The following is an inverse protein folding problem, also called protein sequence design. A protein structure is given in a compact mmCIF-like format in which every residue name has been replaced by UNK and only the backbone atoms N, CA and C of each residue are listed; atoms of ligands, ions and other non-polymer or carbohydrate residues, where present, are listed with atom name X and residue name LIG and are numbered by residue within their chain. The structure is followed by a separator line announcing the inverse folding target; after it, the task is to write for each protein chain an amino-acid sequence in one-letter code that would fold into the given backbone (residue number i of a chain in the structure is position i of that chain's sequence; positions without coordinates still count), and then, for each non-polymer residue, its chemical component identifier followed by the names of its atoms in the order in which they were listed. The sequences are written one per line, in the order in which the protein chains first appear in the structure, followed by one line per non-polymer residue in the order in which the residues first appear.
data_IF_869650682894
#
_entry.id   IF_869650682894
#
_cell.length_a   1.000
_cell.length_b   1.000
_cell.length_c   1.000
_cell.angle_alpha   90.00
_cell.angle_beta   90.00
_cell.angle_gamma   90.00
#
_symmetry.space_group_name_H-M   'P 1'
#
loop_
_entity.id
_entity.type
_entity.pdbx_description
1 polymer ?
#
# COMPACT_ATOMS: atom_id res chain seq x y z
N UNK A 1 -19.18 -3.71 8.77
CA UNK A 1 -18.25 -4.35 9.62
C UNK A 1 -17.11 -3.89 9.80
N UNK A 2 -16.81 -3.64 11.29
CA UNK A 2 -15.24 -2.79 11.31
C UNK A 2 -14.38 -3.14 10.96
N UNK A 3 -13.10 -2.03 10.47
CA UNK A 3 -11.76 -2.43 9.79
C UNK A 3 -11.12 -2.91 11.22
N UNK A 4 -11.16 -3.29 12.27
CA UNK A 4 -10.14 -4.20 12.98
C UNK A 4 -10.61 -5.32 12.48
N UNK A 5 -11.41 -5.96 11.75
CA UNK A 5 -11.87 -7.00 11.45
C UNK A 5 -10.77 -7.51 10.09
N UNK A 6 -11.33 -6.72 9.29
CA UNK A 6 -10.27 -6.74 7.94
C UNK A 6 -8.98 -6.39 8.10
N UNK A 7 -8.05 -5.39 9.22
CA UNK A 7 -6.81 -5.09 9.33
C UNK A 7 -6.14 -6.73 10.26
N UNK A 8 -7.18 -7.41 11.06
CA UNK A 8 -6.45 -8.46 11.14
C UNK A 8 -6.56 -9.99 10.84
N UNK A 9 -6.99 -10.12 9.57
CA UNK A 9 -6.90 -11.01 8.40
C UNK A 9 -5.33 -10.89 8.69
N UNK A 10 -4.40 -10.11 7.94
CA UNK A 10 -3.19 -10.20 7.55
C UNK A 10 -1.64 -11.15 8.55
N UNK A 11 -2.35 -10.61 9.49
CA UNK A 11 -1.79 -11.37 10.68
C UNK A 11 -2.42 -12.71 10.93
N UNK A 12 -3.76 -12.81 11.73
CA UNK A 12 -4.42 -13.53 11.87
C UNK A 12 -4.64 -15.09 11.41
N UNK A 13 -4.83 -14.50 10.03
CA UNK A 13 -5.15 -15.95 9.52
C UNK A 13 -4.28 -16.70 8.83
N UNK A 14 -3.25 -15.82 8.69
CA UNK A 14 -1.89 -17.07 8.14
C UNK A 14 -1.62 -17.49 9.28
N UNK A 15 -1.74 -17.28 10.67
CA UNK A 15 -1.14 -17.84 12.14
C UNK A 15 -2.39 -18.48 12.90
N UNK A 16 -3.59 -18.80 11.77
CA UNK A 16 -4.41 -19.52 12.85
C UNK A 16 -4.39 -20.75 12.70
N UNK A 17 -3.78 -21.20 11.79
CA UNK A 17 -3.70 -23.35 11.49
C UNK A 17 -4.24 -23.37 10.53
N UNK A 18 -4.57 -24.75 10.19
CA UNK A 18 -5.32 -25.30 9.49
C UNK A 18 -6.29 -26.87 9.92
N UNK A 19 -7.40 -26.96 9.78
CA UNK A 19 -8.14 -27.74 10.23
C UNK A 19 -7.89 -28.07 12.17
N UNK A 20 -7.53 -28.93 12.38
CA UNK A 20 -7.21 -29.02 13.87
C UNK A 20 -6.01 -28.91 13.78
N UNK A 21 -5.26 -28.66 13.37
CA UNK A 21 -3.76 -28.28 13.59
C UNK A 21 -3.77 -26.74 13.23
N UNK A 22 -3.14 -26.21 15.04
CA UNK A 22 -2.65 -24.98 15.36
C UNK A 22 -0.96 -24.74 14.06
N UNK A 23 -0.82 -23.72 14.67
CA UNK A 23 0.66 -23.04 14.36
C UNK A 23 1.78 -23.85 14.91
N UNK A 24 1.99 -23.97 15.85
CA UNK A 24 2.96 -24.74 16.09
C UNK A 24 3.53 -26.31 15.87
N UNK A 25 2.12 -26.77 15.59
CA UNK A 25 2.22 -28.07 14.92
C UNK A 25 2.46 -27.81 13.25
N UNK A 26 2.36 -26.76 12.50
CA UNK A 26 2.47 -26.82 11.24
C UNK A 26 4.14 -26.31 10.74
N UNK A 27 4.42 -25.44 11.97
CA UNK A 27 6.15 -25.07 12.13
C UNK A 27 6.83 -26.52 12.30
N UNK A 28 6.29 -27.16 12.91
CA UNK A 28 6.99 -28.76 13.10
C UNK A 28 6.81 -29.75 12.07
N UNK A 29 6.20 -29.18 11.39
CA UNK A 29 5.68 -30.52 9.94
C UNK A 29 6.24 -29.30 8.99
N UNK A 30 6.59 -28.34 9.13
CA UNK A 30 7.21 -27.55 8.00
C UNK A 30 8.46 -27.87 7.89
N UNK A 31 8.95 -27.98 9.20
CA UNK A 31 10.38 -27.59 9.66
C UNK A 31 11.61 -28.56 8.85
N UNK A 32 12.50 -27.85 8.21
CA UNK A 32 13.69 -27.80 7.21
C UNK A 32 13.01 -28.01 5.70
N UNK A 33 12.05 -27.75 5.40
CA UNK A 33 11.26 -27.08 4.50
C UNK A 33 10.88 -25.59 4.16
N UNK A 34 11.30 -25.00 3.03
CA UNK A 34 10.86 -23.76 2.81
C UNK A 34 9.35 -24.02 2.29
N UNK A 35 8.11 -23.51 3.66
CA UNK A 35 7.10 -23.40 2.93
C UNK A 35 6.62 -22.60 4.17
N UNK A 36 5.78 -21.27 3.22
CA UNK A 36 5.54 -20.26 4.04
C UNK A 36 3.79 -20.09 3.88
N UNK A 37 3.28 -19.08 4.28
CA UNK A 37 2.13 -19.04 4.72
C UNK A 37 2.04 -17.42 4.68
N UNK A 38 1.82 -16.60 4.05
CA UNK A 38 1.00 -14.59 4.29
C UNK A 38 0.35 -14.94 3.54
N UNK A 39 -0.89 -13.71 4.39
CA UNK A 39 -1.95 -13.42 3.93
C UNK A 39 -2.03 -11.82 3.78
N UNK A 40 -2.50 -10.91 2.83
CA UNK A 40 -2.64 -9.68 2.49
C UNK A 40 -3.73 -9.05 2.17
N UNK A 41 -4.28 -8.36 2.63
CA UNK A 41 -5.88 -7.42 2.11
C UNK A 41 -5.37 -6.46 1.06
N UNK A 42 -5.56 -6.55 -0.63
CA UNK A 42 -5.08 -6.00 -1.32
C UNK A 42 -6.61 -4.90 -1.42
N UNK A 43 -5.99 -3.96 -2.51
CA UNK A 43 -7.17 -3.18 -3.16
C UNK A 43 -9.04 -3.63 -3.69
N UNK A 44 -8.27 -4.98 -4.34
CA UNK A 44 -9.81 -5.62 -5.05
C UNK A 44 -9.27 -7.21 -4.97
N UNK A 45 -8.69 -7.80 -4.26
CA UNK A 45 -8.05 -8.70 -3.77
C UNK A 45 -7.79 -9.30 -2.05
N UNK A 46 -8.34 -10.21 -2.39
CA UNK A 46 -7.35 -11.26 -0.81
C UNK A 46 -5.92 -12.01 -1.73
N UNK A 47 -5.21 -11.58 -0.94
CA UNK A 47 -3.52 -12.65 -1.66
C UNK A 47 -2.99 -13.72 -0.65
N UNK A 48 -2.35 -14.50 -0.79
CA UNK A 48 -1.82 -15.34 -0.32
C UNK A 48 -0.88 -16.21 -0.71
N UNK A 49 0.59 -15.47 -0.33
CA UNK A 49 1.63 -15.82 -1.01
C UNK A 49 2.64 -16.63 0.13
N UNK A 50 3.59 -17.01 -0.76
CA UNK A 50 4.45 -17.77 -0.48
C UNK A 50 6.15 -17.66 -1.67
N UNK A 51 6.74 -17.97 -1.00
CA UNK A 51 7.98 -18.27 -1.53
C UNK A 51 8.72 -19.84 -1.02
N UNK A 52 9.05 -20.37 -2.07
CA UNK A 52 8.97 -22.37 -1.99
C UNK A 52 10.29 -22.41 -3.03
N UNK A 53 10.49 -23.84 -2.52
CA UNK A 53 11.60 -24.21 -3.23
C UNK A 53 10.91 -25.10 -4.67
N UNK A 54 11.63 -25.78 -5.34
CA UNK A 54 10.70 -26.52 -6.55
C UNK A 54 10.35 -27.85 -5.61
N UNK A 55 11.08 -28.65 -5.03
CA UNK A 55 10.89 -29.51 -4.02
C UNK A 55 10.15 -29.54 -3.42
N UNK A 56 9.67 -28.60 -2.78
CA UNK A 56 8.08 -28.32 -1.80
C UNK A 56 7.15 -27.37 -2.61
N UNK A 57 7.51 -27.20 -3.59
CA UNK A 57 5.89 -26.62 -4.30
C UNK A 57 4.40 -27.47 -4.31
N UNK A 58 5.00 -28.71 -4.11
CA UNK A 58 3.53 -29.49 -4.31
C UNK A 58 3.05 -29.48 -2.69
N UNK A 59 3.38 -29.36 -1.37
CA UNK A 59 3.18 -29.27 -0.54
C UNK A 59 3.01 -28.07 0.12
N UNK A 60 3.50 -26.84 -0.29
CA UNK A 60 3.15 -25.47 -0.37
C UNK A 60 1.58 -25.42 -1.36
N UNK A 61 1.16 -25.84 -2.48
CA UNK A 61 0.11 -25.90 -2.72
C UNK A 61 -1.00 -26.70 -2.01
N UNK A 62 -0.58 -27.56 -1.24
CA UNK A 62 -1.68 -28.40 -0.55
C UNK A 62 -2.18 -27.77 0.67
N UNK A 63 -1.10 -26.74 1.18
CA UNK A 63 -1.48 -25.80 2.54
C UNK A 63 -1.95 -25.02 1.87
N UNK A 64 -2.18 -24.33 0.77
CA UNK A 64 -3.04 -23.21 0.26
C UNK A 64 -4.42 -23.66 0.14
N UNK A 65 -4.58 -25.13 -0.58
CA UNK A 65 -5.53 -25.20 -1.13
C UNK A 65 -6.45 -25.81 0.59
N UNK A 66 -5.81 -26.81 1.81
CA UNK A 66 -5.88 -26.81 2.82
C UNK A 66 -6.52 -25.57 3.89
N UNK A 67 -5.75 -24.35 3.77
CA UNK A 67 -6.03 -23.73 3.99
C UNK A 67 -7.65 -22.85 3.69
N UNK A 68 -7.57 -22.75 2.36
CA UNK A 68 -8.79 -22.54 1.86
C UNK A 68 -9.84 -23.44 2.30
N UNK A 69 -9.90 -24.92 2.07
CA UNK A 69 -11.24 -25.49 2.41
C UNK A 69 -11.13 -26.34 3.88
N UNK A 70 -10.20 -25.77 4.66
CA UNK A 70 -10.44 -26.22 5.91
C UNK A 70 -9.25 -24.99 6.76
N UNK A 71 -9.88 -24.23 6.95
CA UNK A 71 -8.96 -22.73 7.57
C UNK A 71 -9.27 -23.42 9.18
N UNK A 72 -8.07 -23.23 9.98
CA UNK A 72 -7.81 -23.41 11.57
C UNK A 72 -8.30 -22.11 12.07
N UNK A 73 -8.64 -22.21 13.05
CA UNK A 73 -9.30 -20.82 13.96
C UNK A 73 -8.98 -21.17 15.15
N UNK A 74 -7.65 -21.23 15.46
CA UNK A 74 -6.52 -21.17 16.71
C UNK A 74 -7.21 -19.73 17.09
N UNK A 75 -7.31 -19.25 18.21
CA UNK A 75 -8.07 -18.06 19.32
C UNK A 75 -6.54 -17.17 19.65
N UNK A 76 -5.74 -17.91 19.85
CA UNK A 76 -4.35 -17.62 20.31
C UNK A 76 -3.73 -16.25 19.16
N UNK A 77 -3.70 -16.18 18.04
CA UNK A 77 -3.07 -15.21 17.24
C UNK A 77 -4.20 -14.00 17.02
N UNK A 78 -5.12 -14.41 17.38
CA UNK A 78 -6.24 -12.93 17.35
C UNK A 78 -6.22 -12.50 18.67
N UNK A 79 -5.92 -13.10 19.27
CA UNK A 79 -5.59 -12.35 21.00
C UNK A 79 -4.07 -11.81 21.56
N UNK A 80 -3.42 -12.40 20.69
CA UNK A 80 -1.72 -11.47 20.67
C UNK A 80 -1.55 -10.34 19.59
N UNK A 81 -2.89 -10.28 18.75
CA UNK A 81 -2.60 -9.55 17.44
C UNK A 81 -3.49 -8.45 18.50
N UNK A 82 -4.80 -8.65 18.77
CA UNK A 82 -5.29 -7.48 19.63
C UNK A 82 -4.48 -6.53 20.79
N UNK A 83 -3.87 -7.62 21.60
CA UNK A 83 -2.81 -6.60 22.25
C UNK A 83 -2.12 -5.82 22.18
N UNK A 84 -0.98 -6.88 20.77
CA UNK A 84 -0.04 -5.97 20.08
C UNK A 84 -0.83 -4.31 19.04
N UNK A 85 -2.12 -4.67 18.38
CA UNK A 85 -2.43 -3.48 18.09
C UNK A 85 -2.90 -2.54 19.03
N UNK A 86 -3.43 -2.70 20.11
CA UNK A 86 -3.95 -1.67 21.47
C UNK A 86 -2.57 -0.96 22.35
N UNK A 87 -1.39 -1.41 21.60
CA UNK A 87 -0.19 -1.45 22.09
C UNK A 87 0.54 -0.46 21.72
N UNK A 88 0.27 -0.66 19.87
CA UNK A 88 1.17 0.40 18.80
C UNK A 88 0.29 1.59 18.50
N UNK A 89 -1.07 0.90 19.00
CA UNK A 89 -2.14 2.22 19.04
C UNK A 89 -2.09 3.41 19.87
N UNK A 90 -1.71 3.23 20.85
CA UNK A 90 -1.01 4.05 21.95
C UNK A 90 0.47 4.66 22.35
N UNK A 91 1.15 3.94 21.42
CA UNK A 91 2.76 4.62 20.55
C UNK A 91 2.37 5.12 19.61
N UNK A 92 1.02 4.86 18.70
CA UNK A 92 1.82 5.43 17.48
C UNK A 92 0.60 7.17 17.61
N UNK A 93 -0.11 7.47 18.36
CA UNK A 93 -0.36 8.88 19.30
C UNK A 93 0.81 9.72 19.39
N UNK A 94 1.95 9.02 19.78
CA UNK A 94 3.23 10.11 20.66
C UNK A 94 3.98 10.65 19.03
N UNK A 95 4.14 10.51 17.93
CA UNK A 95 4.42 11.14 17.31
C UNK A 95 3.55 11.74 16.07
N UNK A 96 4.09 12.75 15.26
CA UNK A 96 3.59 12.89 13.97
C UNK A 96 3.63 11.79 13.11
N UNK A 97 4.75 10.99 12.77
CA UNK A 97 5.02 10.33 12.22
C UNK A 97 4.25 8.58 12.35
N UNK A 98 3.88 8.60 13.51
CA UNK A 98 3.05 7.54 14.34
C UNK A 98 1.58 7.47 13.51
N UNK A 99 0.97 8.55 13.66
CA UNK A 99 -0.23 9.15 13.21
C UNK A 99 -0.12 9.38 11.98
N UNK A 100 0.73 9.45 10.87
CA UNK A 100 1.17 9.47 9.66
C UNK A 100 0.80 7.83 9.28
N UNK A 101 1.66 6.43 9.94
CA UNK A 101 1.60 5.79 9.43
C UNK A 101 0.58 5.16 9.70
N UNK A 102 0.27 5.03 10.71
CA UNK A 102 -1.60 4.83 11.28
C UNK A 102 -2.72 5.21 10.33
N UNK A 103 -2.64 6.58 10.13
CA UNK A 103 -3.90 6.89 9.69
C UNK A 103 -3.97 7.56 8.30
N UNK A 104 -2.98 7.91 7.48
CA UNK A 104 -2.66 8.58 6.70
C UNK A 104 -3.54 7.90 4.54
N UNK A 105 -3.24 6.93 4.90
CA UNK A 105 -3.89 5.97 3.69
C UNK A 105 -5.74 5.92 3.93
N UNK A 106 -6.37 6.12 5.52
CA UNK A 106 -7.73 6.35 5.44
C UNK A 106 -7.65 7.67 4.85
N UNK A 107 -7.16 8.78 5.48
CA UNK A 107 -7.22 10.19 5.37
C UNK A 107 -7.38 10.66 3.51
N UNK A 108 -6.37 10.04 2.99
CA UNK A 108 -6.01 10.08 2.10
C UNK A 108 -7.68 9.08 0.84
N UNK A 109 -8.35 8.46 1.92
CA UNK A 109 -9.30 7.63 1.28
C UNK A 109 -10.58 8.28 1.88
N UNK A 110 -10.51 9.23 2.01
CA UNK A 110 -11.98 10.24 2.45
C UNK A 110 -12.56 9.43 3.50
N UNK A 111 -11.46 9.12 4.40
CA UNK A 111 -12.35 8.09 5.81
C UNK A 111 -13.26 7.06 5.20
N UNK A 112 -12.84 6.42 4.26
CA UNK A 112 -13.60 5.36 3.80
C UNK A 112 -13.16 3.49 4.62
N UNK A 113 -14.20 3.46 5.53
CA UNK A 113 -14.17 1.62 6.22
C UNK A 113 -13.21 1.04 5.83
N UNK A 114 -13.09 1.14 4.44
CA UNK A 114 -11.89 -0.06 3.71
C UNK A 114 -10.86 0.39 4.11
N UNK A 115 -9.81 1.52 4.46
CA UNK A 115 -8.96 1.66 4.72
C UNK A 115 -8.81 2.32 5.32
N UNK A 116 -9.45 3.04 6.08
CA UNK A 116 -9.22 3.84 7.78
C UNK A 116 -8.93 2.85 8.84
N UNK A 117 -7.96 3.49 8.92
CA UNK A 117 -7.92 2.81 10.82
C UNK A 117 -8.60 2.40 11.66
N UNK A 118 -8.59 0.89 12.31
CA UNK A 118 -9.61 0.76 13.53
C UNK A 118 -9.37 1.75 14.65
N UNK A 119 -10.62 2.56 15.02
CA UNK A 119 -10.48 3.15 16.54
C UNK A 119 -9.72 2.07 17.76
N UNK A 120 -9.11 2.49 18.79
CA UNK A 120 -8.96 1.63 19.55
C UNK A 120 -10.11 0.95 20.60
N UNK A 121 -11.70 1.32 20.12
CA UNK A 121 -12.88 0.50 20.38
C UNK A 121 -13.20 -0.48 19.82
N UNK A 122 -12.87 -0.63 18.97
CA UNK A 122 -12.68 -1.54 17.57
C UNK A 122 -11.69 -2.84 17.64
N UNK A 123 -10.49 -2.77 17.90
CA UNK A 123 -9.33 -2.80 18.10
C UNK A 123 -9.91 -4.08 19.66
N UNK A 124 -10.52 -3.10 20.44
CA UNK A 124 -10.75 -3.87 21.96
C UNK A 124 -11.68 -4.30 21.66
N UNK A 125 -12.91 -4.68 20.96
CA UNK A 125 -14.11 -5.34 20.92
C UNK A 125 -13.50 -6.68 19.80
N UNK A 126 -12.50 -6.73 19.60
CA UNK A 126 -12.30 -7.89 18.13
C UNK A 126 -12.00 -9.14 19.49
N UNK A 127 -12.64 -10.14 18.82
CA UNK A 127 -12.49 -11.68 19.45
C UNK A 127 -12.36 -12.74 18.17
N UNK A 128 -11.55 -13.44 18.88
CA UNK A 128 -11.51 -15.25 18.10
C UNK A 128 -13.10 -15.22 16.83
N UNK A 129 -14.19 -15.08 17.90
CA UNK A 129 -15.62 -15.81 17.28
C UNK A 129 -15.91 -14.39 16.56
N UNK A 130 -15.75 -13.31 16.62
CA UNK A 130 -16.15 -12.10 15.57
C UNK A 130 -15.17 -12.71 14.52
N UNK A 131 -13.79 -12.56 14.39
CA UNK A 131 -12.60 -12.58 13.32
C UNK A 131 -13.46 -14.21 12.26
N UNK A 132 -13.78 -15.25 13.20
CA UNK A 132 -14.22 -16.59 12.46
C UNK A 132 -15.15 -16.15 11.78
N UNK A 133 -16.34 -15.61 12.44
CA UNK A 133 -17.40 -15.52 11.64
C UNK A 133 -17.75 -14.21 10.28
N UNK A 134 -16.25 -13.48 10.65
CA UNK A 134 -16.28 -12.19 9.65
C UNK A 134 -15.38 -13.13 8.62
N UNK A 135 -13.89 -13.77 8.55
CA UNK A 135 -13.50 -14.44 7.49
C UNK A 135 -13.85 -15.71 7.05
N UNK A 136 -14.70 -16.60 7.96
CA UNK A 136 -15.24 -17.68 7.19
C UNK A 136 -15.42 -18.07 5.78
N UNK A 137 -16.57 -17.17 5.55
CA UNK A 137 -17.47 -16.36 4.26
C UNK A 137 -16.86 -16.35 3.10
N UNK A 138 -16.01 -15.14 3.57
CA UNK A 138 -14.93 -14.75 2.88
C UNK A 138 -14.56 -15.49 2.22
N UNK A 139 -13.52 -16.47 2.93
CA UNK A 139 -12.38 -17.22 2.26
C UNK A 139 -13.23 -18.63 1.87
N UNK A 140 -14.44 -18.82 1.76
CA UNK A 140 -15.61 -19.55 0.44
C UNK A 140 -15.84 -18.59 -0.85
N UNK A 141 -15.47 -17.43 -0.71
CA UNK A 141 -16.39 -16.66 -2.00
C UNK A 141 -15.15 -16.21 -2.91
N UNK A 142 -15.71 -16.10 -3.99
CA UNK A 142 -14.97 -15.40 -5.50
C UNK A 142 -14.11 -16.56 -5.65
N UNK A 143 -13.99 -16.37 -7.17
CA UNK A 143 -12.73 -16.70 -7.83
C UNK A 143 -11.37 -16.68 -7.26
N UNK A 144 -10.03 -17.76 -7.63
CA UNK A 144 -9.27 -18.05 -7.39
C UNK A 144 -8.20 -17.98 -8.80
N UNK A 145 -7.16 -16.91 -8.50
CA UNK A 145 -6.02 -16.45 -9.22
C UNK A 145 -5.17 -17.68 -8.57
N UNK A 146 -4.45 -18.22 -9.49
CA UNK A 146 -3.25 -18.84 -8.82
C UNK A 146 -1.91 -17.95 -9.90
N UNK A 147 -0.79 -17.52 -9.24
CA UNK A 147 0.21 -17.22 -9.78
C UNK A 147 1.22 -17.76 -9.58
N UNK A 148 2.26 -18.58 -10.30
CA UNK A 148 3.61 -19.63 -9.59
C UNK A 148 4.84 -18.91 -10.68
N UNK A 149 5.59 -18.01 -10.34
CA UNK A 149 6.74 -17.36 -10.93
C UNK A 149 8.11 -18.21 -10.40
N UNK A 150 9.00 -18.69 -11.17
CA UNK A 150 9.96 -19.61 -11.09
C UNK A 150 10.91 -20.30 -11.98
N UNK A 151 12.24 -21.31 -11.95
CA UNK A 151 12.06 -22.16 -12.09
C UNK A 151 11.63 -23.22 -11.72
N UNK A 152 10.32 -23.90 -12.44
CA UNK A 152 9.68 -25.02 -12.34
C UNK A 152 10.12 -26.10 -12.72
N UNK A 153 11.15 -25.91 -13.18
CA UNK A 153 11.86 -27.26 -13.82
C UNK A 153 11.28 -28.55 -15.15
N UNK A 154 11.10 -29.81 -14.21
CA UNK A 154 9.96 -30.37 -15.26
C UNK A 154 8.61 -30.59 -14.22
N UNK A 155 8.28 -29.89 -13.51
CA UNK A 155 7.06 -29.83 -12.32
C UNK A 155 5.98 -30.07 -13.59
N UNK A 156 5.08 -31.06 -13.43
CA UNK A 156 4.10 -30.97 -14.01
C UNK A 156 2.85 -30.18 -12.74
N UNK A 157 2.78 -28.89 -13.52
CA UNK A 157 2.21 -27.86 -12.76
C UNK A 157 0.42 -28.40 -13.37
N UNK A 158 0.12 -28.63 -13.89
CA UNK A 158 -1.33 -28.65 -14.46
C UNK A 158 -2.04 -29.68 -13.71
N UNK A 159 -0.90 -30.84 -13.39
CA UNK A 159 -1.60 -31.95 -12.46
C UNK A 159 -1.70 -31.76 -10.77
N UNK A 160 -0.30 -31.05 -10.75
CA UNK A 160 -0.15 -30.46 -9.20
C UNK A 160 -1.15 -29.56 -9.03
N UNK A 161 -1.96 -28.70 -9.75
CA UNK A 161 -2.47 -27.64 -9.72
C UNK A 161 -3.99 -28.52 -10.03
N UNK A 162 -4.08 -29.32 -10.52
CA UNK A 162 -5.64 -30.12 -10.48
C UNK A 162 -6.44 -30.53 -8.78
N UNK A 163 -4.72 -31.30 -8.20
CA UNK A 163 -5.11 -32.11 -7.12
C UNK A 163 -5.12 -31.40 -5.80
N UNK A 164 -4.57 -30.07 -6.22
CA UNK A 164 -4.55 -29.24 -4.91
C UNK A 164 -5.38 -28.21 -5.50
N UNK A 165 -5.26 -26.58 -5.40
CA UNK A 165 -6.37 -25.83 -5.68
C UNK A 165 -7.69 -25.95 -6.59
N UNK A 166 -7.47 -26.61 -7.76
CA UNK A 166 -8.39 -26.77 -8.82
C UNK A 166 -9.02 -28.17 -8.44
N UNK A 167 -9.01 -28.52 -7.13
CA UNK A 167 -9.94 -29.83 -6.76
C UNK A 167 -10.75 -29.28 -5.55
N UNK A 168 -10.64 -27.45 -5.07
CA UNK A 168 -11.58 -26.97 -4.17
C UNK A 168 -12.85 -26.74 -4.88
N UNK A 169 -14.31 -27.17 -4.71
CA UNK A 169 -15.11 -26.39 -5.03
C UNK A 169 -16.00 -25.27 -5.11
N UNK A 170 -15.99 -25.40 -6.88
CA UNK A 170 -16.04 -23.75 -7.40
C UNK A 170 -16.76 -22.93 -6.51
N UNK A 171 -16.98 -22.23 -6.25
CA UNK A 171 -17.49 -20.86 -5.87
C UNK A 171 -18.29 -19.74 -6.30
N UNK A 172 -19.15 -19.07 -6.56
CA UNK A 172 -19.67 -17.79 -7.23
C UNK A 172 -19.08 -17.26 -7.11
N UNK A 173 -18.24 -16.04 -8.19
CA UNK A 173 -17.96 -14.81 -8.45
C UNK A 173 -18.78 -13.98 -7.81
N UNK A 174 -18.40 -13.05 -6.29
CA UNK A 174 -19.18 -12.27 -5.92
C UNK A 174 -20.08 -11.15 -6.90
N UNK A 175 -20.86 -10.33 -6.65
CA UNK A 175 -21.65 -9.98 -7.58
C UNK A 175 -20.84 -8.75 -7.90
N UNK A 176 -21.30 -7.79 -9.32
CA UNK A 176 -20.24 -6.82 -9.58
C UNK A 176 -20.81 -5.63 -8.78
N UNK A 177 -21.26 -5.61 -7.93
CA UNK A 177 -21.91 -4.67 -6.93
C UNK A 177 -20.75 -3.97 -5.77
N UNK A 178 -19.59 -3.97 -5.89
CA UNK A 178 -18.49 -3.28 -5.08
C UNK A 178 -18.36 -2.04 -5.50
N UNK A 179 -18.66 -0.68 -5.08
CA UNK A 179 -18.21 0.24 -5.57
C UNK A 179 -16.48 0.04 -5.82
N UNK A 180 -15.80 -0.04 -7.08
CA UNK A 180 -14.63 0.22 -7.73
C UNK A 180 -14.16 1.71 -7.53
N UNK A 181 -14.75 2.65 -6.57
CA UNK A 181 -14.24 3.95 -6.72
C UNK A 181 -14.01 4.42 -5.22
N UNK A 182 -12.50 4.63 -5.20
CA UNK A 182 -11.54 5.14 -3.96
C UNK A 182 -11.88 6.83 -4.10
N UNK A 183 -12.49 7.19 -2.97
CA UNK A 183 -12.55 8.74 -2.56
C UNK A 183 -11.41 9.21 -2.64
N UNK A 184 -11.18 10.36 -2.33
CA UNK A 184 -10.24 11.15 -2.25
C UNK A 184 -10.54 13.00 -1.35
N UNK A 185 -10.15 13.01 0.12
CA UNK A 185 -10.64 13.95 0.47
C UNK A 185 -10.71 15.24 -0.21
N UNK A 186 -11.97 15.99 -0.10
CA UNK A 186 -12.40 17.38 -0.46
C UNK A 186 -11.30 18.43 -0.38
N UNK A 187 -10.58 18.86 -1.47
CA UNK A 187 -10.02 20.29 -1.06
C UNK A 187 -10.13 21.17 -0.25
N UNK A 188 -9.23 21.54 0.47
CA UNK A 188 -9.39 22.36 1.64
C UNK A 188 -8.10 23.63 1.33
N UNK A 189 -8.88 24.92 1.95
CA UNK A 189 -8.28 26.14 2.20
C UNK A 189 -7.37 26.28 3.08
N UNK A 190 -7.27 25.67 4.65
CA UNK A 190 -6.96 25.74 5.80
C UNK A 190 -6.63 24.01 5.90
N UNK A 191 -5.57 23.86 6.36
CA UNK A 191 -5.04 22.88 6.85
C UNK A 191 -5.96 21.84 7.76
N UNK A 192 -6.33 20.74 7.68
CA UNK A 192 -6.85 19.75 8.41
C UNK A 192 -6.02 19.22 9.88
N UNK A 193 -6.19 20.10 11.08
CA UNK A 193 -5.92 20.01 12.06
C UNK A 193 -5.57 18.25 12.21
N UNK A 194 -4.63 17.80 12.96
CA UNK A 194 -4.56 16.81 14.12
C UNK A 194 -3.55 16.49 15.08
N UNK A 195 -3.49 16.11 16.43
CA UNK A 195 -3.12 16.62 17.43
C UNK A 195 -2.18 15.24 18.21
N UNK A 196 -0.62 15.04 18.12
CA UNK A 196 0.01 14.06 18.91
C UNK A 196 -0.37 14.54 20.26
N UNK A 197 0.32 13.06 20.72
CA UNK A 197 0.83 13.00 22.28
C UNK A 197 2.07 13.67 23.00
N UNK A 198 3.14 13.68 21.68
CA UNK A 198 4.31 14.17 21.90
C UNK A 198 5.30 15.10 21.82
N UNK A 199 6.10 15.07 21.78
CA UNK A 199 6.87 16.21 22.21
C UNK A 199 6.81 17.78 21.32
N UNK A 200 6.64 18.97 22.09
CA UNK A 200 6.02 20.00 21.39
C UNK A 200 6.72 20.60 20.05
N UNK A 201 7.91 20.04 20.24
CA UNK A 201 9.17 20.57 19.06
C UNK A 201 8.69 19.64 17.57
N UNK A 202 7.94 18.85 17.81
CA UNK A 202 7.74 17.65 16.58
C UNK A 202 6.65 18.36 15.77
N UNK A 203 6.25 18.48 14.89
CA UNK A 203 4.76 18.18 13.67
C UNK A 203 5.19 17.45 12.30
N UNK A 204 3.84 17.52 11.56
CA UNK A 204 4.18 17.37 10.26
C UNK A 204 3.04 17.97 9.33
N UNK A 205 3.67 18.31 8.09
CA UNK A 205 3.03 18.90 7.37
C UNK A 205 2.83 18.57 6.24
N UNK A 206 1.79 18.22 5.61
CA UNK A 206 1.25 17.12 4.38
C UNK A 206 0.13 17.92 3.31
N UNK A 207 0.73 17.92 2.16
CA UNK A 207 -0.03 18.47 0.45
C UNK A 207 -0.22 16.93 -0.06
N UNK A 208 -1.58 16.95 -0.52
CA UNK A 208 -1.83 15.98 -1.48
C UNK A 208 -2.81 16.36 -2.52
N UNK A 209 -2.83 15.58 -3.87
CA UNK A 209 -3.41 15.91 -5.17
C UNK A 209 -3.97 14.12 -4.87
N UNK A 210 -5.28 14.21 -5.67
CA UNK A 210 -6.02 12.91 -6.44
C UNK A 210 -5.22 12.80 -7.60
N UNK A 211 -4.85 11.49 -7.85
CA UNK A 211 -4.23 11.24 -9.52
C UNK A 211 -5.66 10.52 -10.40
N UNK A 212 -5.13 9.12 -10.12
CA UNK A 212 -6.06 8.78 -11.03
C UNK A 212 -5.68 6.84 -10.56
N UNK A 213 -5.68 5.77 -11.57
CA UNK A 213 -5.28 4.12 -11.19
C UNK A 213 -6.05 3.47 -12.26
N UNK A 214 -6.00 2.28 -12.54
CA UNK A 214 -6.19 0.83 -13.21
C UNK A 214 -4.98 0.84 -14.27
N UNK A 215 -4.90 -0.32 -14.44
CA UNK A 215 -4.16 -0.44 -15.68
C UNK A 215 -4.12 -0.04 -17.02
N UNK A 216 -5.25 0.43 -17.71
CA UNK A 216 -5.63 1.19 -18.44
C UNK A 216 -4.51 2.43 -18.65
N UNK A 217 -3.84 3.40 -17.82
CA UNK A 217 -3.14 4.53 -17.55
C UNK A 217 -1.43 4.11 -16.86
N UNK A 218 -1.38 3.18 -16.63
CA UNK A 218 -0.32 2.58 -16.22
C UNK A 218 1.09 3.56 -16.48
N UNK A 219 1.24 4.28 -17.44
CA UNK A 219 2.84 5.08 -18.30
C UNK A 219 1.60 6.49 -17.20
N UNK A 220 0.70 7.14 -17.22
CA UNK A 220 0.55 8.41 -16.49
C UNK A 220 0.96 7.70 -14.90
N UNK A 221 1.03 6.83 -14.29
CA UNK A 221 1.49 6.96 -13.21
C UNK A 221 2.85 6.47 -12.98
N UNK A 222 3.65 5.76 -13.88
CA UNK A 222 5.32 6.11 -14.13
C UNK A 222 5.31 7.42 -14.32
N UNK A 223 4.72 7.88 -15.11
CA UNK A 223 5.20 9.69 -15.51
C UNK A 223 4.89 10.23 -14.32
N UNK A 224 4.00 10.13 -13.29
CA UNK A 224 3.84 10.87 -12.28
C UNK A 224 5.26 10.34 -10.94
N UNK A 225 5.33 9.18 -11.16
CA UNK A 225 6.59 8.92 -10.51
C UNK A 225 7.73 9.83 -10.59
N UNK A 226 8.27 9.86 -11.77
CA UNK A 226 9.33 10.98 -11.76
C UNK A 226 8.91 12.27 -11.98
N UNK A 227 7.65 12.33 -11.85
CA UNK A 227 7.17 14.35 -11.16
C UNK A 227 7.43 13.98 -10.16
N UNK A 228 7.32 12.79 -9.09
CA UNK A 228 7.28 12.68 -7.65
C UNK A 228 8.99 12.77 -7.74
N UNK A 229 9.85 12.32 -8.05
CA UNK A 229 11.20 12.32 -7.80
C UNK A 229 11.50 13.61 -7.72
N UNK A 230 11.17 14.41 -9.04
CA UNK A 230 11.80 15.96 -9.29
C UNK A 230 11.41 16.98 -8.30
N UNK A 231 9.90 16.10 -7.72
CA UNK A 231 9.39 17.55 -6.86
C UNK A 231 10.13 16.79 -5.25
N UNK A 232 10.64 15.82 -5.22
CA UNK A 232 11.64 15.78 -4.48
C UNK A 232 12.81 16.18 -3.64
N UNK A 233 13.61 15.95 -4.97
CA UNK A 233 14.62 16.85 -5.45
C UNK A 233 15.02 18.34 -5.04
N UNK A 234 14.03 19.24 -5.64
CA UNK A 234 13.70 20.15 -5.52
C UNK A 234 13.48 20.70 -4.32
N UNK A 235 12.69 19.56 -3.54
CA UNK A 235 11.92 20.65 -2.19
C UNK A 235 13.05 20.11 -1.14
N UNK A 236 13.99 19.25 -1.04
CA UNK A 236 15.09 18.71 -0.46
C UNK A 236 16.43 19.69 -0.22
N UNK A 237 16.52 20.46 -1.62
CA UNK A 237 17.61 21.13 -2.10
C UNK A 237 16.77 22.51 -1.37
N UNK A 238 15.81 22.90 -1.36
CA UNK A 238 15.13 24.24 -0.96
C UNK A 238 14.80 24.18 1.12
N UNK A 239 14.61 22.89 1.52
CA UNK A 239 14.51 22.27 3.10
C UNK A 239 16.04 22.62 3.55
N UNK A 240 17.25 22.14 2.76
CA UNK A 240 18.66 21.89 3.12
C UNK A 240 18.97 23.15 3.09
N UNK A 241 18.51 24.09 2.25
CA UNK A 241 19.29 25.31 2.05
C UNK A 241 19.47 26.61 3.11
N UNK A 242 18.40 26.65 3.54
CA UNK A 242 17.47 27.37 4.45
C UNK A 242 17.55 27.04 5.94
N UNK A 243 18.39 26.08 6.35
CA UNK A 243 18.09 25.89 7.78
C UNK A 243 18.92 24.63 8.35
N UNK A 244 19.68 23.52 7.64
CA UNK A 244 20.99 22.78 7.67
C UNK A 244 20.01 21.49 8.57
N UNK A 245 18.55 21.69 8.79
CA UNK A 245 17.47 20.86 9.55
C UNK A 245 17.85 19.87 8.60
N UNK A 246 17.59 18.12 9.59
CA UNK A 246 17.81 17.55 9.09
C UNK A 246 16.42 16.76 9.34
N UNK A 247 15.89 17.04 8.19
CA UNK A 247 14.15 16.63 8.33
C UNK A 247 14.05 16.30 6.53
N UNK A 248 14.09 14.80 5.92
CA UNK A 248 13.57 14.67 5.03
C UNK A 248 12.41 14.76 4.67
N UNK A 249 12.24 15.36 3.07
CA UNK A 249 11.07 15.32 2.35
C UNK A 249 10.23 14.25 2.42
N UNK A 250 9.15 13.80 2.46
CA UNK A 250 8.31 12.70 2.17
C UNK A 250 7.45 13.01 0.68
N UNK A 251 7.96 12.30 -0.36
CA UNK A 251 7.21 12.80 -1.66
C UNK A 251 7.01 11.44 -2.07
N UNK A 252 5.67 10.94 -2.62
CA UNK A 252 5.38 9.50 -3.43
C UNK A 252 4.04 9.81 -4.03
N UNK A 253 4.13 9.08 -5.00
CA UNK A 253 2.89 8.75 -6.05
C UNK A 253 2.40 7.68 -5.80
N UNK A 254 1.16 7.34 -5.81
CA UNK A 254 0.44 6.11 -5.58
C UNK A 254 0.04 5.79 -6.65
N UNK A 255 -0.15 5.21 -7.87
CA UNK A 255 -1.07 4.54 -8.63
C UNK A 255 -1.26 3.06 -8.64
N UNK A 256 -3.13 2.60 -7.82
CA UNK A 256 -3.49 1.37 -7.95
C UNK A 256 -3.39 1.04 -9.29
N UNK A 257 -3.20 -0.32 -9.11
CA UNK A 257 -3.15 -1.23 -10.33
C UNK A 257 -4.91 -1.73 -10.60
N UNK A 258 -5.50 -2.01 -9.44
CA UNK A 258 -6.97 -3.10 -9.85
C UNK A 258 -7.78 -2.18 -9.81
N UNK A 259 -7.84 -1.06 -9.65
CA UNK A 259 -9.12 0.16 -9.58
C UNK A 259 -8.33 1.32 -10.18
N UNK A 260 -9.18 1.75 -10.69
CA UNK A 260 -9.33 3.03 -12.08
C UNK A 260 -9.58 4.63 -11.58
N UNK A 261 -9.23 4.79 -9.89
CA UNK A 261 -9.41 6.12 -8.65
C UNK A 261 -8.51 5.15 -7.92
N UNK A 262 -8.37 6.60 -7.13
CA UNK A 262 -7.59 6.10 -5.14
C UNK A 262 -6.16 6.51 -5.53
N UNK A 263 -5.09 6.94 -6.57
CA UNK A 263 -3.97 7.33 -6.75
C UNK A 263 -3.75 8.86 -6.10
N UNK A 264 -2.60 9.08 -6.05
CA UNK A 264 -2.35 10.53 -5.31
C UNK A 264 -0.94 10.67 -5.51
N UNK A 265 -0.39 12.02 -5.53
CA UNK A 265 0.69 12.37 -5.32
C UNK A 265 0.73 13.47 -3.60
N UNK A 266 1.10 12.73 -3.11
CA UNK A 266 1.89 12.94 -1.64
C UNK A 266 2.81 13.96 -1.40
N UNK A 267 3.03 15.04 -0.93
CA UNK A 267 4.12 15.67 -0.18
C UNK A 267 3.92 15.92 1.31
N UNK A 268 5.20 15.65 1.82
CA UNK A 268 5.10 15.85 3.21
C UNK A 268 6.56 16.59 3.97
N UNK A 269 6.60 16.38 4.87
CA UNK A 269 7.95 16.84 5.86
C UNK A 269 7.68 16.48 7.20
N UNK A 270 8.69 15.98 8.16
CA UNK A 270 8.69 16.64 9.17
C UNK A 270 9.54 17.52 9.73
N UNK A 271 8.96 18.42 10.28
CA UNK A 271 9.41 19.51 10.91
C UNK A 271 9.15 20.28 12.34
N UNK A 272 9.50 21.36 12.57
CA UNK A 272 9.40 22.04 13.87
C UNK A 272 7.67 23.20 13.35
N UNK A 273 7.20 23.01 14.55
CA UNK A 273 5.20 23.84 14.31
C UNK A 273 5.95 25.05 14.02
N UNK A 274 6.70 26.08 14.06
CA UNK A 274 7.34 27.64 13.39
C UNK A 274 7.73 27.18 12.02
N UNK A 275 7.74 25.74 11.09
CA UNK A 275 8.51 25.83 10.15
C UNK A 275 7.17 25.64 9.23
N UNK A 276 6.07 25.40 9.46
CA UNK A 276 5.11 24.71 8.92
C UNK A 276 4.78 25.54 7.50
N UNK A 277 4.27 26.95 7.82
CA UNK A 277 4.16 27.92 6.78
C UNK A 277 5.26 28.24 5.53
N UNK A 278 6.48 27.98 5.81
CA UNK A 278 7.56 28.05 5.20
C UNK A 278 7.46 26.67 4.04
N UNK A 279 6.75 25.60 5.26
CA UNK A 279 7.15 24.19 3.95
C UNK A 279 5.72 24.46 3.05
N UNK A 280 4.76 24.40 3.45
CA UNK A 280 3.46 25.08 2.57
C UNK A 280 3.97 26.00 1.70
N UNK A 281 4.65 27.42 1.54
CA UNK A 281 5.10 28.48 1.11
C UNK A 281 6.49 27.67 -0.18
N UNK A 282 6.97 26.81 0.14
CA UNK A 282 7.79 26.06 -0.70
C UNK A 282 7.12 25.15 -1.30
N UNK A 283 6.16 24.33 -1.21
CA UNK A 283 6.07 23.43 -1.80
C UNK A 283 4.92 23.86 -3.23
N UNK A 284 4.69 24.96 -2.31
CA UNK A 284 3.39 25.41 -3.53
C UNK A 284 4.19 26.37 -4.55
N UNK A 285 5.51 26.59 -4.49
CA UNK A 285 6.47 27.42 -5.19
C UNK A 285 6.56 26.50 -6.50
N UNK A 286 7.21 25.18 -5.34
CA UNK A 286 7.73 24.18 -6.29
C UNK A 286 6.17 23.77 -7.53
N UNK A 287 5.26 23.32 -7.04
CA UNK A 287 3.99 23.23 -8.14
C UNK A 287 4.29 24.73 -8.57
N UNK A 288 3.70 25.71 -8.29
CA UNK A 288 3.82 26.53 -9.68
C UNK A 288 4.73 26.69 -10.81
N UNK A 289 6.08 26.48 -10.48
CA UNK A 289 7.56 26.19 -10.98
C UNK A 289 7.01 25.06 -12.30
N UNK A 290 6.86 23.51 -11.64
CA UNK A 290 6.39 22.48 -12.17
C UNK A 290 5.44 23.19 -13.53
N UNK A 291 4.84 23.62 -12.95
CA UNK A 291 3.24 24.18 -13.88
C UNK A 291 3.61 24.79 -15.16
N UNK A 292 4.59 25.73 -14.85
CA UNK A 292 4.72 27.10 -15.44
C UNK A 292 6.08 27.01 -16.76
N UNK A 293 7.19 26.16 -16.07
CA UNK A 293 8.48 25.90 -16.75
C UNK A 293 9.12 24.93 -16.92
N UNK A 294 9.45 24.37 -18.11
CA UNK A 294 9.65 22.32 -18.15
C UNK A 294 10.79 22.50 -17.46
N UNK A 295 10.50 21.63 -17.16
CA UNK A 295 12.45 21.01 -16.06
C UNK A 295 12.92 20.95 -17.58
N UNK A 296 14.04 21.01 -17.18
CA UNK A 296 15.50 20.85 -18.04
C UNK A 296 16.02 19.48 -18.27
N UNK A 297 16.46 19.29 -19.36
CA UNK A 297 16.75 17.85 -19.78
C UNK A 297 17.69 17.17 -19.09
N UNK A 298 18.74 17.80 -18.28
CA UNK A 298 19.37 17.55 -17.13
C UNK A 298 18.85 16.90 -15.61
N UNK A 299 17.99 17.88 -15.62
CA UNK A 299 17.49 17.92 -14.21
C UNK A 299 16.12 16.43 -14.67
N UNK A 300 15.76 16.26 -15.46
CA UNK A 300 14.96 15.14 -15.77
C UNK A 300 15.71 13.94 -15.85
N UNK A 301 16.87 14.29 -16.46
CA UNK A 301 17.61 12.81 -16.85
C UNK A 301 18.36 12.61 -15.03
N UNK A 302 18.52 13.29 -14.27
CA UNK A 302 19.20 12.84 -13.02
C UNK A 302 17.98 12.27 -11.89
N UNK A 303 17.04 12.58 -12.53
CA UNK A 303 15.59 12.32 -11.42
C UNK A 303 14.95 11.17 -12.23
N UNK A 304 15.06 10.92 -13.66
CA UNK A 304 14.62 9.66 -14.35
C UNK A 304 15.40 8.71 -13.86
N UNK A 305 16.41 8.47 -14.19
CA UNK A 305 17.63 7.77 -14.24
C UNK A 305 17.42 6.82 -12.85
N UNK A 306 17.44 7.24 -11.68
CA UNK A 306 17.28 6.36 -10.25
C UNK A 306 15.89 5.48 -10.18
N UNK A 307 15.00 6.08 -11.05
CA UNK A 307 13.82 5.52 -11.13
C UNK A 307 13.79 3.99 -11.87
N UNK A 308 14.08 4.60 -13.41
CA UNK A 308 14.82 3.42 -14.33
C UNK A 308 15.19 2.50 -13.71
N UNK A 309 16.56 2.43 -13.20
CA UNK A 309 17.29 1.96 -12.14
C UNK A 309 16.52 0.96 -11.32
N UNK A 310 15.76 1.29 -10.56
CA UNK A 310 15.03 1.23 -9.38
C UNK A 310 14.32 -0.32 -10.10
N UNK A 311 13.75 0.13 -11.22
CA UNK A 311 12.42 -0.83 -12.11
C UNK A 311 13.46 -2.19 -12.82
N UNK A 312 15.00 -1.80 -13.18
CA UNK A 312 15.51 -2.54 -13.80
C UNK A 312 15.69 -3.83 -12.76
N UNK A 313 16.28 -3.31 -11.75
CA UNK A 313 16.52 -3.86 -10.21
C UNK A 313 15.54 -5.04 -10.02
N UNK A 314 14.82 -4.07 -10.30
CA UNK A 314 13.63 -5.28 -9.61
C UNK A 314 12.63 -6.26 -10.84
N UNK A 315 12.99 -5.77 -11.84
CA UNK A 315 12.56 -6.73 -12.44
C UNK A 315 13.43 -8.29 -12.78
N UNK A 316 14.24 -8.07 -12.23
CA UNK A 316 15.06 -9.46 -12.14
C UNK A 316 14.68 -10.30 -10.99
N UNK A 317 13.68 -9.62 -10.19
CA UNK A 317 12.84 -10.54 -9.00
C UNK A 317 11.61 -11.07 -9.38
N UNK A 318 11.98 -12.71 -9.10
CA UNK A 318 10.59 -12.67 -9.37
C UNK A 318 9.17 -12.54 -8.18
N UNK A 319 8.95 -12.08 -7.06
CA UNK A 319 8.57 -11.23 -6.61
C UNK A 319 7.83 -9.91 -7.37
N UNK A 320 8.35 -9.54 -7.62
CA UNK A 320 7.93 -7.89 -8.80
C UNK A 320 7.19 -8.42 -9.62
N UNK A 321 7.61 -9.55 -10.58
CA UNK A 321 6.51 -10.19 -11.46
C UNK A 321 5.27 -10.22 -10.68
N UNK A 322 5.19 -11.35 -9.88
CA UNK A 322 3.84 -11.67 -9.19
C UNK A 322 3.30 -10.18 -8.92
N UNK A 323 3.75 -9.13 -8.32
CA UNK A 323 3.58 -7.68 -8.03
C UNK A 323 3.26 -7.45 -9.12
N UNK A 324 3.55 -7.26 -10.39
CA UNK A 324 3.23 -6.92 -11.35
C UNK A 324 2.32 -7.20 -12.36
N UNK A 325 1.75 -8.42 -12.39
CA UNK A 325 1.05 -9.50 -12.73
C UNK A 325 -0.16 -9.80 -12.06
N UNK A 326 -0.21 -8.95 -11.11
CA UNK A 326 -1.61 -9.72 -9.77
C UNK A 326 -3.00 -8.97 -10.75
N UNK A 327 -3.68 -10.07 -10.84
CA UNK A 327 -5.22 -9.50 -11.54
C UNK A 327 -4.88 -10.08 -12.77
N UNK A 328 -3.81 -10.16 -13.91
CA UNK A 328 -3.89 -10.03 -15.05
C UNK A 328 -4.13 -11.28 -15.81
N UNK A 329 -5.12 -12.17 -15.30
CA UNK A 329 -6.01 -13.12 -15.59
C UNK A 329 -7.61 -12.37 -15.91
N UNK A 330 -7.85 -11.50 -15.46
CA UNK A 330 -8.98 -10.49 -15.61
C UNK A 330 -8.77 -9.32 -15.99
N UNK A 331 -7.71 -9.23 -15.73
CA UNK A 331 -7.20 -7.46 -16.59
C UNK A 331 -6.22 -7.75 -17.25
N UNK A 332 -5.50 -8.12 -18.86
CA UNK A 332 -5.31 -8.43 -19.56
C UNK A 332 -3.76 -7.02 -19.84
N UNK A 333 -4.22 -6.27 -19.21
CA UNK A 333 -3.65 -5.07 -19.62
C UNK A 333 -2.62 -4.46 -18.75
N UNK A 334 -2.49 -5.54 -17.42
CA UNK A 334 -1.56 -5.57 -16.89
C UNK A 334 -0.60 -6.20 -17.60
N UNK A 335 -0.09 -7.26 -18.09
CA UNK A 335 0.68 -7.75 -19.02
C UNK A 335 1.47 -6.42 -20.02
N UNK A 336 0.75 -6.04 -20.52
CA UNK A 336 0.85 -5.12 -21.58
C UNK A 336 1.79 -3.81 -20.44
N UNK A 337 1.20 -3.39 -19.33
CA UNK A 337 2.22 -2.42 -18.68
C UNK A 337 3.16 -3.03 -18.26
N UNK A 338 2.87 -4.25 -18.02
CA UNK A 338 4.58 -4.94 -17.13
C UNK A 338 5.71 -5.02 -18.38
N UNK A 339 5.40 -4.95 -19.72
CA UNK A 339 6.68 -5.41 -20.36
C UNK A 339 6.98 -4.20 -21.44
N UNK A 340 6.43 -2.65 -20.80
CA UNK A 340 6.57 -1.36 -21.21
C UNK A 340 7.53 -0.47 -20.14
N UNK A 341 7.49 -1.10 -18.58
CA UNK A 341 7.75 -0.30 -17.82
C UNK A 341 9.03 0.64 -17.52
N UNK A 342 10.24 -0.19 -18.88
CA UNK A 342 11.39 0.57 -18.56
C UNK A 342 11.36 1.69 -19.95
N UNK A 343 10.21 1.41 -20.63
CA UNK A 343 10.07 2.34 -21.49
C UNK A 343 9.85 3.50 -21.13
N UNK A 344 8.20 3.56 -20.76
CA UNK A 344 6.96 4.54 -20.31
C UNK A 344 8.22 5.33 -19.50
N UNK A 345 9.43 4.96 -18.83
CA UNK A 345 9.97 6.17 -17.99
C UNK A 345 11.23 6.62 -18.85
N UNK A 346 11.43 5.83 -19.65
CA UNK A 346 12.62 6.03 -20.75
C UNK A 346 12.35 7.30 -21.70
N UNK A 347 10.86 6.68 -22.06
CA UNK A 347 10.31 8.53 -22.71
C UNK A 347 9.30 9.58 -22.05
N UNK A 348 9.80 9.34 -21.23
CA UNK A 348 9.02 11.11 -20.20
C UNK A 348 10.11 12.17 -20.82
N UNK A 349 9.07 12.97 -21.16
CA UNK A 349 9.73 14.46 -21.26
C UNK A 349 9.62 15.48 -20.88
N UNK A 350 10.46 16.55 -20.70
CA UNK A 350 9.63 17.87 -19.82
C UNK A 350 8.45 18.25 -20.06
N UNK A 351 8.05 18.04 -21.27
CA UNK A 351 6.24 18.83 -21.57
C UNK A 351 5.25 18.13 -21.08
N UNK A 352 5.85 16.32 -20.57
CA UNK A 352 5.16 15.38 -19.58
C UNK A 352 5.05 16.17 -18.66
N UNK A 353 5.95 16.17 -17.88
CA UNK A 353 5.81 16.85 -16.69
C UNK A 353 5.22 17.34 -15.94
N UNK A 354 5.61 18.76 -17.11
CA UNK A 354 4.79 20.14 -16.73
C UNK A 354 3.25 19.89 -17.04
N UNK A 355 3.07 19.53 -17.92
CA UNK A 355 1.40 18.73 -18.64
C UNK A 355 1.16 18.15 -17.15
N UNK A 356 1.38 17.03 -16.39
CA UNK A 356 1.21 16.39 -15.56
C UNK A 356 0.70 17.41 -13.99
N UNK A 357 1.54 18.45 -14.21
CA UNK A 357 1.47 19.41 -12.75
C UNK A 357 0.68 20.20 -12.92
N UNK A 358 -0.01 20.84 -14.27
CA UNK A 358 -0.75 21.27 -14.77
C UNK A 358 -2.38 20.51 -14.32
N UNK A 359 -2.13 19.24 -14.64
CA UNK A 359 -3.42 18.66 -14.79
C UNK A 359 -3.76 18.17 -13.44
N UNK A 360 -2.71 18.16 -12.50
CA UNK A 360 -2.63 17.08 -11.14
C UNK A 360 -2.89 18.10 -9.91
N UNK A 361 -1.74 18.93 -10.10
CA UNK A 361 -1.16 19.71 -9.15
C UNK A 361 -2.45 20.93 -8.75
N UNK A 362 -3.17 21.23 -8.87
CA UNK A 362 -4.00 22.59 -8.87
C UNK A 362 -4.88 22.68 -7.45
N UNK A 363 -4.70 23.86 -7.47
CA UNK A 363 -5.60 24.51 -6.07
C UNK A 363 -6.62 23.92 -5.71
N UNK A 364 -7.60 23.83 -6.79
CA UNK A 364 -8.82 23.79 -6.57
C UNK A 364 -8.74 22.13 -6.21
N UNK A 365 -7.73 21.40 -6.10
CA UNK A 365 -7.73 19.95 -6.12
C UNK A 365 -6.64 19.01 -4.97
N UNK A 366 -5.87 20.37 -4.38
CA UNK A 366 -5.15 20.20 -2.95
C UNK A 366 -6.40 20.22 -1.60
N UNK A 367 -5.55 18.64 -1.01
CA UNK A 367 -5.91 18.59 0.22
C UNK A 367 -4.48 18.91 0.92
N UNK A 368 -4.87 19.39 2.16
CA UNK A 368 -3.74 19.54 2.96
C UNK A 368 -3.85 19.23 4.55
N UNK A 369 -3.03 18.57 5.32
CA UNK A 369 -3.72 18.42 6.76
C UNK A 369 -1.72 18.39 7.68
N UNK A 370 -2.02 19.41 8.91
CA UNK A 370 -0.83 19.43 9.72
C UNK A 370 -1.28 18.64 10.89
N UNK A 371 0.00 18.05 11.07
CA UNK A 371 -0.09 17.16 12.81
C UNK A 371 0.47 18.30 13.46
N UNK A 372 0.19 18.54 14.88
CA UNK A 372 0.69 19.73 15.96
C UNK A 372 0.66 18.69 17.35
N UNK A 373 1.43 19.17 18.17
CA UNK A 373 1.41 18.76 19.17
C UNK A 373 0.33 19.01 19.94
N UNK A 374 -0.43 18.15 20.75
CA UNK A 374 -1.38 18.86 21.94
C UNK A 374 -0.71 19.82 22.77
N UNK A 375 -1.94 21.12 22.50
CA UNK A 375 -1.85 22.07 23.50
C UNK A 375 -1.54 21.57 25.03
N UNK A 376 -0.39 21.47 25.80
CA UNK A 376 -0.43 21.31 26.72
C UNK A 376 -0.55 22.67 27.61
N UNK A 377 -1.27 22.94 28.41
CA UNK A 377 -1.30 24.11 29.10
C UNK A 377 -0.05 24.25 30.03
N UNK A 378 0.51 25.89 30.28
CA UNK A 378 1.45 26.23 31.19
C UNK A 378 1.91 25.32 32.03
N UNK A 379 3.09 24.18 32.28
CA UNK A 379 3.21 23.39 33.55
C UNK A 379 3.61 24.63 34.70
#
# INVERSE_FOLDING_TARGET
KGPALLWSGDYALAASGIGALGQEALDELTNGRQIQLNFAVEEDAFEWSAETRPADLADQLRLFATKLAQPGWDPAPVERLKLGLLTGFDQQETTPNGLIDRDLIGWLRGDDPRWRSPTREEIAALTPASFRAFWEPLLKSGPIEVQIFGDLGTVDIDALLASTLGSLTPTAAPGDDAPRQIGFPAANSAPRIVRHRGDACQAAALLAWPTGGGAGAMRTGRQLEVLAAIFNDRLFDRLRAQDGASYGPIVASEWPQGVDSGGYLLVGSLLAPKDIDRFYATARDIVRELATTPVTADELARNAGPVREQYARALTGNLFWMYLLEGATRDPRLVRAALFIERDIAEVTPADIQRLAQQYLTSERQWSLVILPEDRGPR
#
